data_IF_638568273312
#
_entry.id   IF_638568273312
#
_cell.length_a   1.000
_cell.length_b   1.000
_cell.length_c   1.000
_cell.angle_alpha   90.00
_cell.angle_beta   90.00
_cell.angle_gamma   90.00
#
_symmetry.space_group_name_H-M   'P 1'
#
loop_
_entity.id
_entity.type
_entity.pdbx_description
1 polymer ?
#
# COMPACT_ATOMS: atom_id res chain seq x y z
N UNK A 1 31.14 17.42 41.90
CA UNK A 1 31.01 17.36 40.81
C UNK A 1 30.48 16.42 40.30
N UNK A 2 29.07 16.22 40.16
CA UNK A 2 28.22 14.71 40.55
C UNK A 2 28.57 14.38 38.67
N UNK A 3 29.00 12.81 38.56
CA UNK A 3 29.06 12.24 37.77
C UNK A 3 27.32 12.27 37.10
N UNK A 4 27.57 12.38 36.17
CA UNK A 4 25.72 12.08 35.49
C UNK A 4 26.34 10.59 34.67
N UNK A 5 26.08 9.58 34.60
CA UNK A 5 26.19 8.32 34.00
C UNK A 5 24.66 8.26 33.52
N UNK A 6 24.47 9.02 32.39
CA UNK A 6 23.18 8.89 30.92
C UNK A 6 23.23 7.04 31.21
N UNK A 7 22.29 6.60 31.42
CA UNK A 7 21.49 4.82 31.16
C UNK A 7 20.84 5.26 29.47
N UNK A 8 21.88 4.89 28.73
CA UNK A 8 21.61 4.44 27.22
C UNK A 8 20.56 3.32 27.51
N UNK A 9 19.67 2.81 27.70
CA UNK A 9 18.47 1.72 27.01
C UNK A 9 19.17 2.03 25.70
N UNK A 10 19.67 1.00 24.99
CA UNK A 10 19.76 0.08 23.59
C UNK A 10 18.88 -0.78 23.35
N UNK A 11 17.32 -0.25 22.55
CA UNK A 11 16.74 -1.23 21.91
C UNK A 11 17.29 -1.95 21.59
N UNK A 12 17.17 -3.74 21.78
CA UNK A 12 17.88 -4.58 21.67
C UNK A 12 16.74 -5.43 20.46
N UNK A 13 17.04 -5.10 19.11
CA UNK A 13 15.82 -6.31 18.52
C UNK A 13 16.11 -7.55 18.99
N UNK A 14 14.71 -8.01 19.54
CA UNK A 14 14.69 -9.30 20.05
C UNK A 14 14.85 -10.19 19.09
N UNK A 15 15.73 -11.00 19.07
CA UNK A 15 16.25 -12.01 18.00
C UNK A 15 16.19 -13.47 18.78
N UNK A 16 14.96 -13.45 20.09
CA UNK A 16 15.01 -15.06 20.93
C UNK A 16 14.28 -16.17 20.33
N UNK A 17 14.49 -17.34 20.78
CA UNK A 17 13.78 -18.32 20.31
C UNK A 17 12.23 -17.99 20.26
N UNK A 18 11.40 -17.47 21.09
CA UNK A 18 10.10 -17.33 21.68
C UNK A 18 9.53 -16.74 19.99
N UNK A 19 10.50 -15.62 19.35
CA UNK A 19 10.03 -14.39 18.83
C UNK A 19 9.85 -15.08 17.38
N UNK A 20 11.35 -16.08 16.60
CA UNK A 20 11.18 -17.22 16.24
C UNK A 20 9.93 -17.79 16.33
N UNK A 21 9.56 -18.98 16.90
CA UNK A 21 7.96 -19.55 17.18
C UNK A 21 7.02 -18.65 16.92
N UNK A 22 6.86 -17.45 17.63
CA UNK A 22 5.99 -16.54 17.31
C UNK A 22 5.61 -16.36 15.91
N UNK A 23 6.99 -15.87 15.45
CA UNK A 23 6.66 -16.05 13.93
C UNK A 23 6.29 -17.14 12.99
N UNK A 24 6.75 -18.88 13.16
CA UNK A 24 6.80 -19.40 12.50
C UNK A 24 4.82 -19.70 12.88
N UNK A 25 4.71 -19.76 13.59
CA UNK A 25 3.14 -19.38 14.06
C UNK A 25 2.40 -18.70 13.23
N UNK A 26 2.25 -17.36 12.98
CA UNK A 26 2.30 -16.71 12.39
C UNK A 26 2.30 -17.09 10.95
N UNK A 27 3.08 -17.77 10.21
CA UNK A 27 2.90 -18.11 9.15
C UNK A 27 1.86 -19.12 8.90
N UNK A 28 1.77 -19.85 9.62
CA UNK A 28 1.03 -21.29 9.50
C UNK A 28 -0.26 -20.67 9.80
N UNK A 29 -0.42 -20.16 10.25
CA UNK A 29 -1.86 -19.11 10.62
C UNK A 29 -2.65 -18.64 9.14
N UNK A 30 -1.52 -17.52 8.80
CA UNK A 30 -1.92 -17.04 7.62
C UNK A 30 -2.10 -18.24 6.50
N UNK A 31 -0.86 -19.04 6.49
CA UNK A 31 -1.31 -20.41 5.12
C UNK A 31 -2.66 -20.79 5.21
N UNK A 32 -3.13 -20.97 6.95
CA UNK A 32 -4.77 -21.66 6.79
C UNK A 32 -5.72 -21.09 6.60
N UNK A 33 -5.61 -19.45 6.64
CA UNK A 33 -6.68 -18.09 6.44
C UNK A 33 -6.42 -18.41 4.55
N UNK A 34 -5.43 -18.60 4.12
CA UNK A 34 -5.72 -18.57 2.73
C UNK A 34 -6.22 -19.49 1.95
N UNK A 35 -6.12 -20.51 2.62
CA UNK A 35 -6.88 -21.78 2.04
C UNK A 35 -8.43 -21.31 2.42
N UNK A 36 -8.86 -20.45 3.52
CA UNK A 36 -10.46 -20.13 3.55
C UNK A 36 -10.81 -18.40 2.89
N UNK A 37 -9.57 -18.09 2.01
CA UNK A 37 -10.27 -16.76 1.47
C UNK A 37 -10.12 -15.58 2.73
N UNK A 38 -9.75 -16.10 3.66
CA UNK A 38 -9.89 -15.25 5.12
C UNK A 38 -9.07 -14.04 5.26
N UNK A 39 -8.84 -12.98 4.18
CA UNK A 39 -8.26 -12.12 3.72
C UNK A 39 -7.77 -11.54 4.65
N UNK A 40 -8.79 -10.59 5.52
CA UNK A 40 -8.98 -9.52 6.57
C UNK A 40 -7.76 -10.10 7.59
N UNK A 41 -8.47 -11.16 7.62
CA UNK A 41 -7.17 -12.63 8.87
C UNK A 41 -6.32 -12.13 8.78
N UNK A 42 -5.19 -12.48 7.28
CA UNK A 42 -4.02 -12.78 7.52
C UNK A 42 -3.75 -11.19 7.04
N UNK A 43 -4.09 -10.01 6.56
CA UNK A 43 -3.59 -8.62 6.63
C UNK A 43 -3.00 -8.35 8.27
N UNK A 44 -4.09 -8.60 9.40
CA UNK A 44 -3.88 -8.51 10.65
C UNK A 44 -2.31 -9.49 11.29
N UNK A 45 -2.29 -10.46 10.42
CA UNK A 45 -1.33 -11.80 10.73
C UNK A 45 -0.19 -11.63 10.12
N UNK A 46 -0.40 -10.46 8.87
CA UNK A 46 1.37 -10.46 8.21
C UNK A 46 1.61 -8.45 8.74
N UNK A 47 0.68 -7.65 9.34
CA UNK A 47 1.42 -6.63 9.87
C UNK A 47 1.85 -7.26 11.56
N UNK A 48 1.35 -8.22 12.22
CA UNK A 48 2.09 -8.49 13.13
C UNK A 48 3.22 -9.46 13.10
N UNK A 49 3.12 -9.91 11.85
CA UNK A 49 4.65 -10.79 11.72
C UNK A 49 5.95 -9.83 11.34
N UNK A 50 5.42 -8.21 10.66
CA UNK A 50 6.53 -7.34 10.41
C UNK A 50 6.97 -6.84 11.86
N UNK A 51 5.82 -6.44 12.88
CA UNK A 51 6.09 -5.98 14.12
C UNK A 51 6.87 -7.22 14.45
N UNK A 52 6.95 -7.92 14.75
CA UNK A 52 8.13 -8.86 15.65
C UNK A 52 9.56 -8.65 15.09
N UNK A 53 9.73 -7.54 13.94
CA UNK A 53 10.80 -7.75 13.42
C UNK A 53 11.33 -8.42 12.76
N UNK A 54 12.36 -8.32 11.82
CA UNK A 54 13.27 -9.58 10.74
C UNK A 54 12.29 -9.64 9.48
N UNK A 55 13.09 -9.69 8.46
CA UNK A 55 12.66 -10.35 7.33
C UNK A 55 11.73 -11.19 6.78
N UNK A 56 10.48 -10.78 6.79
CA UNK A 56 9.15 -12.19 6.31
C UNK A 56 9.95 -12.64 5.08
N UNK A 57 9.43 -13.83 4.99
CA UNK A 57 10.04 -15.06 3.75
C UNK A 57 8.97 -14.38 2.48
N UNK A 58 9.59 -14.58 0.87
CA UNK A 58 8.68 -13.98 0.16
C UNK A 58 7.15 -14.77 -0.16
N UNK A 59 7.11 -15.74 0.14
CA UNK A 59 5.90 -16.29 0.26
C UNK A 59 4.65 -15.48 1.62
N UNK A 60 5.17 -14.88 2.22
CA UNK A 60 4.90 -14.06 3.55
C UNK A 60 4.22 -13.30 2.88
N UNK A 61 5.30 -12.22 1.97
CA UNK A 61 5.33 -11.28 1.25
C UNK A 61 4.04 -10.97 0.42
N UNK A 62 4.01 -11.96 -0.23
CA UNK A 62 2.79 -12.92 -1.40
C UNK A 62 1.57 -12.88 -0.65
N UNK A 63 1.10 -13.37 0.47
CA UNK A 63 -0.01 -13.30 0.94
C UNK A 63 -0.40 -12.20 1.41
N UNK A 64 0.43 -11.16 1.96
CA UNK A 64 0.25 -9.92 2.54
C UNK A 64 -0.35 -9.31 1.32
N UNK A 65 0.44 -9.20 0.44
CA UNK A 65 0.52 -8.27 -0.97
C UNK A 65 -1.35 -8.31 -1.99
N UNK A 66 -1.38 -9.97 -1.34
CA UNK A 66 -2.76 -9.95 -1.83
C UNK A 66 -4.19 -9.98 -0.92
N UNK A 67 -3.48 -9.57 0.38
CA UNK A 67 -4.51 -9.41 0.84
C UNK A 67 -4.62 -7.72 1.12
N UNK A 68 -3.52 -6.96 0.80
CA UNK A 68 -3.31 -5.77 0.56
C UNK A 68 -5.15 -5.53 -0.78
N UNK A 69 -4.44 -6.24 -2.27
CA UNK A 69 -5.63 -6.20 -3.22
C UNK A 69 -6.77 -6.26 -3.14
N UNK A 70 -6.95 -7.36 -2.12
CA UNK A 70 -8.48 -7.73 -1.69
C UNK A 70 -8.91 -6.47 -1.32
N UNK A 71 -9.07 -5.46 -0.22
CA UNK A 71 -8.99 -4.53 0.38
C UNK A 71 -8.86 -3.10 -0.85
N UNK A 72 -8.28 -3.01 -2.02
CA UNK A 72 -8.01 -2.12 -2.91
C UNK A 72 -6.66 -1.21 -2.68
N UNK A 73 -5.96 -1.45 -1.62
CA UNK A 73 -4.40 -1.18 -1.22
C UNK A 73 -3.50 -1.29 -2.25
N UNK A 74 -3.96 -1.42 -3.67
CA UNK A 74 -2.73 -1.44 -4.46
C UNK A 74 -1.12 -1.16 -4.26
N UNK A 75 -0.79 0.25 -3.77
CA UNK A 75 0.39 1.12 -3.26
C UNK A 75 0.99 -0.08 -2.20
N UNK A 76 0.23 -0.81 -1.28
CA UNK A 76 0.75 -1.30 -0.32
C UNK A 76 1.15 -2.77 -0.63
N UNK A 77 0.02 -3.30 -1.14
CA UNK A 77 0.45 -4.70 -2.58
C UNK A 77 2.03 -4.29 -3.04
N UNK A 78 1.99 -3.49 -3.83
CA UNK A 78 3.33 -3.38 -4.86
C UNK A 78 4.85 -3.13 -3.62
N UNK A 79 4.45 -2.13 -2.70
CA UNK A 79 5.61 -2.13 -1.66
C UNK A 79 6.19 -3.98 -0.85
N UNK A 80 5.18 -4.39 -0.80
CA UNK A 80 5.30 -5.79 -0.27
C UNK A 80 6.06 -6.52 -1.00
N UNK A 81 5.51 -6.68 -2.51
CA UNK A 81 5.83 -7.34 -3.48
C UNK A 81 7.64 -6.63 -4.10
N UNK A 82 7.95 -5.66 -4.18
CA UNK A 82 9.04 -5.60 -4.28
C UNK A 82 9.82 -6.14 -2.53
N UNK A 83 9.70 -5.82 -2.14
CA UNK A 83 10.44 -6.26 -0.71
C UNK A 83 10.39 -7.81 -0.53
N UNK A 84 9.72 -8.66 -1.10
CA UNK A 84 9.39 -9.81 -1.09
C UNK A 84 10.58 -10.41 -2.06
N UNK A 85 10.52 -9.98 -3.06
CA UNK A 85 11.79 -9.88 -4.73
C UNK A 85 13.00 -10.23 -3.83
N UNK A 86 13.38 -8.76 -3.35
CA UNK A 86 14.49 -8.54 -2.84
C UNK A 86 15.23 -9.29 -1.66
N UNK A 87 13.78 -10.26 -1.15
CA UNK A 87 14.09 -11.30 0.00
C UNK A 87 14.83 -12.19 -0.10
N UNK A 88 14.11 -13.20 0.52
CA UNK A 88 14.42 -14.37 0.84
C UNK A 88 12.99 -15.40 0.32
N UNK A 89 13.49 -16.36 -0.74
CA UNK A 89 12.20 -16.92 -1.79
C UNK A 89 12.85 -17.88 -2.85
N UNK A 90 12.48 -18.90 -3.38
CA UNK A 90 12.29 -19.77 -4.23
C UNK A 90 12.53 -18.99 -5.61
N UNK A 91 13.24 -19.06 -6.56
CA UNK A 91 13.15 -18.96 -8.10
C UNK A 91 12.21 -18.70 -8.91
N UNK A 92 11.83 -19.52 -8.73
CA UNK A 92 10.09 -19.59 -9.17
C UNK A 92 8.48 -18.65 -8.04
N UNK A 93 8.84 -18.29 -6.92
CA UNK A 93 8.28 -17.55 -6.05
C UNK A 93 8.45 -16.42 -6.61
N UNK A 94 9.89 -15.78 -6.89
CA UNK A 94 10.38 -14.35 -7.34
C UNK A 94 9.58 -14.27 -8.61
N UNK A 95 9.64 -14.94 -9.81
CA UNK A 95 9.17 -15.11 -11.00
C UNK A 95 7.80 -14.87 -10.90
N UNK A 96 7.14 -15.07 -9.82
CA UNK A 96 5.68 -14.99 -10.01
C UNK A 96 5.22 -13.60 -9.62
N UNK A 97 6.11 -13.71 -8.50
CA UNK A 97 5.79 -12.02 -7.95
C UNK A 97 6.33 -11.07 -9.04
N UNK A 98 7.47 -11.44 -9.30
CA UNK A 98 7.60 -10.33 -10.18
C UNK A 98 6.75 -9.79 -11.65
N UNK A 99 5.93 -11.25 -12.02
CA UNK A 99 5.19 -11.05 -13.07
C UNK A 99 4.23 -10.46 -12.58
N UNK A 100 3.47 -10.31 -11.24
CA UNK A 100 2.39 -9.97 -10.23
C UNK A 100 3.05 -8.90 -10.75
N UNK A 101 3.87 -8.17 -10.12
CA UNK A 101 4.02 -6.76 -9.78
C UNK A 101 4.52 -5.72 -11.32
N UNK A 102 4.89 -6.27 -12.30
CA UNK A 102 4.36 -6.31 -13.47
C UNK A 102 3.00 -5.89 -14.18
N UNK A 103 2.23 -7.06 -13.95
CA UNK A 103 1.03 -6.71 -13.92
C UNK A 103 0.30 -5.26 -13.75
N UNK A 104 0.67 -4.96 -12.60
CA UNK A 104 -0.18 -3.98 -11.42
C UNK A 104 0.31 -2.69 -12.34
N UNK A 105 2.05 -2.51 -12.47
CA UNK A 105 2.52 -1.73 -13.07
C UNK A 105 1.37 -1.08 -14.60
N UNK A 106 1.51 -2.45 -14.94
CA UNK A 106 0.77 -1.95 -16.39
C UNK A 106 -0.89 -2.05 -16.10
N UNK A 107 -1.24 -2.03 -15.21
CA UNK A 107 -3.03 -2.40 -15.01
C UNK A 107 -3.49 -0.50 -13.93
N UNK A 108 -2.00 0.11 -13.57
CA UNK A 108 -2.44 1.25 -12.59
C UNK A 108 -1.02 1.79 -12.47
N UNK A 109 -1.40 3.14 -12.41
CA UNK A 109 -0.68 4.55 -12.52
C UNK A 109 -0.75 5.43 -11.00
N UNK A 110 0.71 5.60 -10.32
CA UNK A 110 1.14 6.74 -8.81
C UNK A 110 -0.24 7.68 -9.30
N UNK A 111 -0.25 8.04 -8.58
CA UNK A 111 -1.41 9.57 -7.38
C UNK A 111 -0.84 10.04 -6.78
N UNK A 112 -1.21 10.85 -6.44
CA UNK A 112 -1.10 11.79 -5.20
C UNK A 112 -2.28 12.93 -4.83
N UNK A 113 -3.63 12.71 -4.73
CA UNK A 113 -4.14 13.51 -4.45
C UNK A 113 -4.04 14.20 -3.44
N UNK A 114 -4.41 15.82 -3.19
CA UNK A 114 -4.85 16.22 -2.08
C UNK A 114 -5.92 17.13 -2.53
N UNK A 115 -6.86 17.79 -1.03
CA UNK A 115 -7.63 18.72 -1.32
C UNK A 115 -8.06 18.75 0.05
N UNK A 116 -8.09 20.29 -0.43
CA UNK A 116 -7.77 21.53 0.50
C UNK A 116 -8.96 22.33 0.81
N UNK A 117 -10.29 21.83 0.79
CA UNK A 117 -11.42 21.97 0.97
C UNK A 117 -11.98 21.40 2.31
N UNK A 118 -13.08 22.26 2.71
CA UNK A 118 -13.86 21.34 4.03
C UNK A 118 -13.93 19.90 3.72
N UNK A 119 -14.32 19.49 2.89
CA UNK A 119 -14.77 18.27 1.60
C UNK A 119 -14.63 17.59 1.02
N UNK A 120 -13.87 16.24 0.72
CA UNK A 120 -13.77 15.72 -0.44
C UNK A 120 -15.17 15.56 -1.70
N UNK A 121 -14.36 16.12 -2.41
CA UNK A 121 -15.88 15.95 -3.83
C UNK A 121 -15.49 14.44 -3.79
N UNK A 122 -16.90 13.68 -4.73
CA UNK A 122 -16.58 12.26 -4.95
C UNK A 122 -15.46 11.94 -6.09
N UNK A 123 -14.73 11.33 -6.28
CA UNK A 123 -13.86 10.48 -6.94
C UNK A 123 -14.72 9.53 -8.43
N UNK A 124 -14.42 10.63 -9.43
CA UNK A 124 -15.45 9.32 -10.46
C UNK A 124 -14.40 9.08 -11.71
N UNK A 125 -14.89 7.75 -12.27
CA UNK A 125 -14.41 7.51 -13.27
C UNK A 125 -15.80 7.15 -14.41
N UNK A 126 -15.81 7.78 -15.64
CA UNK A 126 -16.76 7.95 -16.47
C UNK A 126 -16.79 6.67 -16.95
N UNK A 127 -15.88 6.20 -17.72
CA UNK A 127 -15.21 5.16 -18.52
C UNK A 127 -15.84 3.72 -18.27
N UNK A 128 -16.65 3.31 -18.56
CA UNK A 128 -17.43 1.25 -18.52
C UNK A 128 -16.93 0.22 -19.31
N UNK A 129 -16.45 -0.62 -18.95
CA UNK A 129 -16.91 -1.63 -17.55
C UNK A 129 -15.45 -1.87 -16.78
N UNK A 130 -15.45 -1.60 -15.66
CA UNK A 130 -14.65 -1.84 -14.44
C UNK A 130 -14.62 -3.67 -14.28
N UNK A 131 -12.87 -3.71 -14.35
CA UNK A 131 -12.94 -5.36 -13.68
C UNK A 131 -13.26 -5.22 -11.90
N UNK A 132 -13.72 -6.08 -11.18
CA UNK A 132 -14.19 -6.04 -10.06
C UNK A 132 -12.80 -5.53 -9.16
N UNK A 133 -11.65 -5.80 -9.19
CA UNK A 133 -10.73 -5.62 -8.25
C UNK A 133 -10.63 -3.87 -8.89
N UNK A 134 -10.47 -3.72 -9.82
CA UNK A 134 -10.57 -2.12 -10.05
C UNK A 134 -11.44 -1.27 -9.69
N UNK A 135 -12.80 -2.08 -8.97
CA UNK A 135 -13.74 -0.48 -8.06
C UNK A 135 -13.78 -1.06 -6.59
N UNK A 136 -12.67 -1.89 -6.58
CA UNK A 136 -12.18 -2.10 -5.31
C UNK A 136 -11.29 -1.32 -4.86
N UNK A 137 -10.25 -1.17 -5.57
CA UNK A 137 -9.41 0.06 -5.71
C UNK A 137 -9.68 1.33 -5.48
N UNK A 138 -10.53 1.18 -6.59
CA UNK A 138 -11.18 2.79 -6.93
C UNK A 138 -12.38 3.42 -5.47
N UNK A 139 -12.67 2.26 -5.01
CA UNK A 139 -13.54 2.45 -3.72
C UNK A 139 -12.36 2.99 -2.70
N UNK A 140 -11.45 1.73 -2.35
CA UNK A 140 -10.41 2.76 -2.05
C UNK A 140 -9.74 4.04 -1.76
N UNK A 141 -9.64 4.32 -2.52
CA UNK A 141 -9.50 5.78 -2.64
C UNK A 141 -10.59 6.61 -2.08
N UNK A 142 -11.76 6.84 -2.68
CA UNK A 142 -12.73 7.46 -2.09
C UNK A 142 -12.65 7.06 -0.89
N UNK A 143 -12.67 6.19 -0.06
CA UNK A 143 -12.57 5.73 1.29
C UNK A 143 -11.70 6.86 2.06
N UNK A 144 -10.66 6.76 1.63
CA UNK A 144 -9.60 7.32 2.17
C UNK A 144 -9.84 9.10 1.89
N UNK A 145 -9.80 9.56 0.45
CA UNK A 145 -10.39 11.11 0.11
C UNK A 145 -11.63 11.30 1.20
N UNK A 146 -12.28 10.84 1.46
CA UNK A 146 -13.35 11.22 2.14
C UNK A 146 -12.36 11.39 3.72
N UNK A 147 -11.74 10.60 4.28
CA UNK A 147 -11.89 10.60 5.37
C UNK A 147 -10.51 11.31 6.06
N UNK A 148 -9.72 11.91 5.12
CA UNK A 148 -8.39 12.16 5.35
C UNK A 148 -7.88 13.36 4.09
N UNK A 149 -8.92 13.72 3.48
CA UNK A 149 -8.68 14.47 2.10
C UNK A 149 -7.27 14.45 1.71
N UNK A 150 -7.26 13.32 1.50
CA UNK A 150 -5.38 12.97 0.58
C UNK A 150 -5.65 11.69 -0.11
N UNK A 151 -5.26 11.30 -0.67
CA UNK A 151 -4.90 9.89 -1.36
C UNK A 151 -3.44 9.67 -2.29
N UNK A 152 -2.81 8.81 -1.42
CA UNK A 152 -1.13 8.94 -2.16
C UNK A 152 -1.35 7.02 -2.37
N UNK A 153 -1.49 6.88 -3.69
CA UNK A 153 -1.56 5.38 -3.63
C UNK A 153 -1.53 5.06 -5.13
N UNK A 154 -2.55 4.26 -5.96
CA UNK A 154 -2.15 3.51 -6.70
C UNK A 154 -3.79 3.89 -7.50
N UNK A 155 -4.13 4.14 -8.83
CA UNK A 155 -5.51 4.13 -9.49
C UNK A 155 -5.34 3.47 -10.57
N UNK A 156 -6.40 2.56 -11.09
CA UNK A 156 -6.07 1.61 -12.34
C UNK A 156 -6.15 3.14 -14.05
N UNK A 157 -5.69 2.89 -14.50
CA UNK A 157 -5.50 3.55 -15.69
C UNK A 157 -6.98 3.90 -16.42
N UNK A 158 -6.74 5.04 -16.56
CA UNK A 158 -8.03 5.63 -17.39
C UNK A 158 -7.83 7.18 -16.52
N UNK A 159 -9.62 7.81 -17.57
CA UNK A 159 -9.77 9.37 -16.98
C UNK A 159 -10.78 9.30 -15.82
N UNK A 160 -9.90 10.29 -15.15
CA UNK A 160 -10.93 10.29 -13.90
C UNK A 160 -11.64 12.22 -13.48
N UNK A 161 -12.42 12.27 -12.94
CA UNK A 161 -12.85 12.98 -12.57
C UNK A 161 -13.43 13.49 -11.23
N UNK A 162 -12.83 14.86 -10.58
CA UNK A 162 -12.81 15.41 -9.21
C UNK A 162 -13.25 16.80 -9.26
N UNK A 163 -15.01 16.48 -9.10
CA UNK A 163 -15.43 17.63 -9.34
C UNK A 163 -15.47 18.32 -10.85
N UNK A 164 -14.97 19.81 -11.39
CA UNK A 164 -14.42 19.86 -12.40
C UNK A 164 -13.17 19.67 -12.75
N UNK A 165 -12.08 19.09 -11.90
CA UNK A 165 -11.00 18.57 -12.50
C UNK A 165 -10.83 17.20 -12.99
N UNK A 166 -10.39 17.11 -14.44
CA UNK A 166 -10.55 15.84 -15.05
C UNK A 166 -8.93 15.73 -15.47
N UNK A 167 -8.46 14.24 -15.23
CA UNK A 167 -7.19 13.85 -15.30
C UNK A 167 -6.87 12.46 -15.55
N UNK A 168 -6.15 12.16 -16.22
CA UNK A 168 -6.22 11.22 -16.93
C UNK A 168 -4.73 10.38 -16.35
N UNK A 169 -4.62 8.77 -15.68
CA UNK A 169 -3.65 8.10 -15.45
C UNK A 169 -3.09 7.22 -15.65
N UNK A 170 -1.82 7.01 -15.94
CA UNK A 170 -0.93 6.31 -17.18
C UNK A 170 -0.35 5.48 -16.07
N UNK A 171 -0.01 3.94 -17.02
CA UNK A 171 0.70 3.42 -16.98
C UNK A 171 1.84 3.50 -16.76
N UNK A 172 3.37 2.87 -15.90
CA UNK A 172 4.71 3.07 -15.99
C UNK A 172 4.81 5.23 -16.08
N UNK A 173 3.47 5.91 -15.84
CA UNK A 173 4.26 6.84 -15.69
C UNK A 173 4.63 7.35 -14.00
N UNK A 174 5.62 8.53 -14.50
CA UNK A 174 5.52 9.10 -13.06
C UNK A 174 4.37 9.53 -11.98
N UNK A 175 4.15 9.71 -10.98
CA UNK A 175 3.11 10.08 -9.93
C UNK A 175 2.54 11.33 -10.33
N UNK A 176 1.45 11.27 -10.43
CA UNK A 176 0.56 12.54 -11.14
C UNK A 176 0.27 13.13 -9.61
N UNK A 177 0.66 14.33 -9.40
CA UNK A 177 -0.59 15.18 -8.57
C UNK A 177 -0.90 16.00 -8.97
N UNK A 178 -2.19 15.89 -7.96
CA UNK A 178 -3.61 16.29 -8.27
C UNK A 178 -4.07 17.19 -6.96
N UNK A 179 -4.31 18.40 -7.30
CA UNK A 179 -4.78 19.52 -5.87
C UNK A 179 -5.78 20.30 -6.47
N UNK A 180 -6.70 19.77 -5.42
CA UNK A 180 -7.91 20.11 -5.46
C UNK A 180 -8.36 21.18 -4.68
N UNK A 181 -9.16 22.56 -4.81
CA UNK A 181 -10.00 23.70 -4.06
C UNK A 181 -8.57 24.36 -3.08
N UNK A 182 -7.16 24.77 -4.34
CA UNK A 182 -6.28 25.33 -3.46
C UNK A 182 -6.86 27.25 -3.65
N UNK A 183 -6.49 27.64 -2.48
CA UNK A 183 -7.01 29.01 -2.77
C UNK A 183 -5.96 29.73 -3.76
N UNK A 184 -6.54 30.51 -4.54
CA UNK A 184 -6.44 30.94 -5.63
C UNK A 184 -5.13 31.95 -4.67
N UNK A 185 -3.82 31.71 -5.29
CA UNK A 185 -2.49 32.12 -4.56
C UNK A 185 -2.65 33.63 -4.38
N UNK A 186 -2.88 34.34 -3.10
CA UNK A 186 -2.02 35.53 -2.32
C UNK A 186 -0.53 35.24 -3.22
N UNK A 187 -0.82 36.24 -4.13
CA UNK A 187 0.44 36.24 -4.99
C UNK A 187 1.94 36.00 -3.88
N UNK A 188 2.87 35.08 -4.48
CA UNK A 188 4.20 35.76 -4.37
C UNK A 188 4.92 34.41 -5.42
N UNK A 189 5.45 35.33 -6.36
CA UNK A 189 6.54 34.69 -7.27
C UNK A 189 7.90 34.84 -6.12
N UNK A 190 8.89 33.44 -6.19
CA UNK A 190 9.82 33.63 -5.12
C UNK A 190 10.85 33.29 -7.08
N UNK A 191 11.77 33.99 -7.02
CA UNK A 191 12.82 33.72 -8.25
C UNK A 191 13.49 32.64 -8.02
#
# INVERSE_FOLDING_TARGET
MWLLVGLLCGSGLASGPEVIAERERLRQEMTLLAQRNAWGGIERKFQKLEALGGTPKLDDYMLGARAALTVGDVLTAIDRLERGIDGLGTHEGRQQATELLAELHRRYGYVNILVFRSSAPPLERPDMPFASEEKVAIDFARKRLRRDRRYLGMLPIGTYVLEDTRFTIKGDAPMLDVQIGMPAASGRVIY
#
